data_IF_919645281619
#
_entry.id   IF_919645281619
#
_cell.length_a   1.000
_cell.length_b   1.000
_cell.length_c   1.000
_cell.angle_alpha   90.00
_cell.angle_beta   90.00
_cell.angle_gamma   90.00
#
_symmetry.space_group_name_H-M   'P 1'
#
loop_
_entity.id
_entity.type
_entity.pdbx_description
1 polymer ?
#
# COMPACT_ATOMS: atom_id res chain seq x y z
N UNK A 1 -14.25 14.70 -3.35
CA UNK A 1 -15.11 14.72 -3.30
C UNK A 1 -15.79 13.32 -3.80
N UNK A 2 -15.45 13.20 -5.68
CA UNK A 2 -15.84 11.60 -6.33
C UNK A 2 -15.12 10.70 -6.00
N UNK A 3 -13.64 10.45 -5.30
CA UNK A 3 -13.00 9.86 -4.79
C UNK A 3 -13.68 9.16 -3.42
N UNK A 4 -14.31 10.03 -2.48
CA UNK A 4 -14.38 9.37 -1.36
C UNK A 4 -15.80 9.10 -1.51
N UNK A 5 -16.97 9.15 -2.38
CA UNK A 5 -17.99 8.67 -2.70
C UNK A 5 -17.77 7.30 -3.04
N UNK A 6 -16.76 7.12 -3.77
CA UNK A 6 -16.57 5.75 -4.53
C UNK A 6 -15.98 4.92 -3.58
N UNK A 7 -15.12 5.51 -2.84
CA UNK A 7 -14.91 4.58 -1.30
C UNK A 7 -15.86 4.36 -0.46
N UNK A 8 -16.85 5.36 -0.07
CA UNK A 8 -18.14 4.70 0.73
C UNK A 8 -18.85 3.87 0.34
N UNK A 9 -19.04 3.95 -1.36
CA UNK A 9 -20.22 3.17 -1.90
C UNK A 9 -19.92 1.80 -2.42
N UNK A 10 -18.32 1.98 -2.04
CA UNK A 10 -17.71 0.46 -2.65
C UNK A 10 -17.21 -0.34 -1.65
N UNK A 11 -16.37 0.05 -0.53
CA UNK A 11 -15.71 -0.18 0.96
C UNK A 11 -16.47 0.12 2.30
N UNK A 12 -17.51 1.12 2.19
CA UNK A 12 -18.34 1.91 3.31
C UNK A 12 -17.16 2.62 4.36
N UNK A 13 -16.48 2.80 3.36
CA UNK A 13 -15.11 3.77 4.01
C UNK A 13 -15.69 5.86 3.84
N UNK A 14 -16.05 5.99 4.53
CA UNK A 14 -16.41 7.67 4.44
C UNK A 14 -14.87 8.41 4.71
N UNK A 15 -14.37 9.61 3.81
CA UNK A 15 -13.08 9.98 4.21
C UNK A 15 -13.40 11.73 3.70
N UNK A 16 -12.53 12.55 4.30
CA UNK A 16 -13.00 13.88 4.46
C UNK A 16 -12.19 14.61 2.86
N UNK A 17 -12.83 15.01 2.09
CA UNK A 17 -12.35 15.18 0.69
C UNK A 17 -11.35 16.08 0.47
N UNK A 18 -11.30 17.31 1.31
CA UNK A 18 -11.08 18.51 2.21
C UNK A 18 -9.10 18.30 2.54
N UNK A 19 -8.94 17.11 2.84
CA UNK A 19 -7.95 16.66 4.04
C UNK A 19 -7.48 15.32 3.89
N UNK A 20 -8.44 14.05 3.45
CA UNK A 20 -8.00 12.69 3.33
C UNK A 20 -8.21 11.72 2.12
N UNK A 21 -8.22 13.10 0.89
CA UNK A 21 -7.96 12.62 -0.28
C UNK A 21 -7.36 13.59 -1.48
N UNK A 22 -6.18 12.98 -2.44
CA UNK A 22 -5.24 13.61 -3.15
C UNK A 22 -5.37 12.93 -4.62
N UNK A 23 -5.67 13.59 -5.44
CA UNK A 23 -5.75 13.03 -7.09
C UNK A 23 -4.05 13.11 -7.62
N UNK A 24 -3.42 12.17 -8.06
CA UNK A 24 -1.80 11.76 -8.32
C UNK A 24 -1.72 11.56 -9.91
N UNK A 25 -0.75 11.68 -10.29
CA UNK A 25 -0.38 11.58 -12.00
C UNK A 25 -0.18 10.06 -12.18
N UNK A 26 -1.12 9.20 -11.84
CA UNK A 26 -1.37 7.48 -11.76
C UNK A 26 -0.69 7.27 -10.15
N UNK A 27 -1.04 6.04 -9.63
CA UNK A 27 -0.34 5.28 -8.62
C UNK A 27 1.22 5.57 -8.47
N UNK A 28 1.93 5.19 -9.55
CA UNK A 28 3.15 5.43 -9.56
C UNK A 28 3.84 6.41 -9.11
N UNK A 29 3.56 7.51 -10.05
CA UNK A 29 4.09 8.92 -9.52
C UNK A 29 3.78 9.10 -8.19
N UNK A 30 2.14 9.43 -8.15
CA UNK A 30 2.11 9.04 -6.37
C UNK A 30 2.88 8.88 -5.02
N UNK A 31 3.26 7.15 -5.69
CA UNK A 31 3.85 6.42 -4.79
C UNK A 31 5.75 7.06 -4.64
N UNK A 32 6.03 7.68 -5.85
CA UNK A 32 7.49 8.03 -5.70
C UNK A 32 7.52 9.13 -5.33
N UNK A 33 6.78 10.20 -5.60
CA UNK A 33 6.58 11.45 -4.84
C UNK A 33 6.34 11.42 -2.91
N UNK A 34 5.21 10.41 -2.52
CA UNK A 34 5.50 10.16 -0.94
C UNK A 34 6.40 9.87 -0.50
N UNK A 35 7.89 8.93 -1.24
CA UNK A 35 8.73 8.45 -0.63
C UNK A 35 9.38 9.43 -0.62
N UNK A 36 9.43 10.41 -1.71
CA UNK A 36 10.54 11.74 -1.70
C UNK A 36 10.04 12.93 -0.79
N UNK A 37 8.66 12.88 -0.34
CA UNK A 37 8.33 13.80 0.73
C UNK A 37 8.54 13.27 1.99
N UNK A 38 8.53 12.27 2.60
CA UNK A 38 8.53 11.04 3.95
C UNK A 38 9.90 10.43 4.08
N UNK A 39 10.35 9.88 2.76
CA UNK A 39 11.48 9.14 3.50
C UNK A 39 12.89 10.08 3.43
N UNK A 40 14.20 9.75 4.05
CA UNK A 40 15.15 10.27 3.96
C UNK A 40 15.95 9.31 3.94
N UNK A 41 17.74 9.79 2.91
CA UNK A 41 18.66 9.03 2.73
C UNK A 41 18.90 8.30 4.43
N UNK A 42 19.08 6.41 4.65
CA UNK A 42 19.16 5.54 5.75
C UNK A 42 17.88 5.57 6.23
N UNK A 43 16.61 5.79 5.87
CA UNK A 43 15.83 5.25 6.35
C UNK A 43 15.22 3.60 5.64
N UNK A 44 14.76 2.72 6.28
CA UNK A 44 14.93 1.71 6.16
C UNK A 44 13.09 1.56 5.13
N UNK A 45 13.06 0.90 4.32
CA UNK A 45 11.68 0.81 3.89
C UNK A 45 11.72 -1.14 3.33
N UNK A 46 10.37 -1.41 3.90
CA UNK A 46 9.78 -3.08 4.06
C UNK A 46 8.88 -3.19 2.57
N UNK A 47 9.64 -4.02 1.73
CA UNK A 47 8.67 -4.60 0.62
C UNK A 47 8.35 -5.89 0.11
N UNK A 48 7.52 -6.36 0.19
CA UNK A 48 7.16 -8.09 -0.42
C UNK A 48 8.16 -8.26 -1.49
N UNK A 49 8.47 -9.50 -1.21
CA UNK A 49 9.39 -9.96 -2.45
C UNK A 49 8.86 -11.36 -3.34
N UNK A 50 8.51 -11.59 -4.28
CA UNK A 50 8.62 -10.14 -5.72
C UNK A 50 7.63 -9.21 -5.43
N UNK A 51 7.79 -8.30 -5.99
CA UNK A 51 7.07 -6.70 -6.00
C UNK A 51 7.42 -5.99 -7.27
N UNK A 52 6.51 -5.17 -7.60
CA UNK A 52 6.25 -4.48 -8.73
C UNK A 52 7.52 -3.21 -8.29
N UNK A 53 7.84 -2.82 -9.82
CA UNK A 53 9.65 -1.86 -9.35
C UNK A 53 9.20 -0.64 -8.83
N UNK A 54 8.05 0.10 -8.61
CA UNK A 54 8.11 1.04 -8.06
C UNK A 54 7.76 0.86 -6.12
N UNK A 55 7.95 -0.07 -5.82
CA UNK A 55 7.54 -0.18 -4.30
C UNK A 55 9.22 -0.29 -4.03
N UNK A 56 10.21 -0.48 -4.85
CA UNK A 56 11.37 -0.82 -4.65
C UNK A 56 12.05 0.70 -5.03
N UNK A 57 12.35 1.10 -6.31
CA UNK A 57 13.03 2.48 -7.06
C UNK A 57 12.13 3.44 -6.41
N UNK A 58 11.08 3.58 -6.18
CA UNK A 58 10.63 5.24 -5.77
C UNK A 58 11.40 5.01 -4.14
N UNK A 59 11.33 3.94 -2.88
CA UNK A 59 12.03 4.99 -1.64
C UNK A 59 13.27 4.25 -2.23
N UNK A 60 14.39 3.90 -2.98
CA UNK A 60 15.93 4.30 -3.20
C UNK A 60 15.55 5.12 -3.72
N UNK A 61 14.92 6.04 -4.67
CA UNK A 61 15.70 7.34 -5.42
C UNK A 61 15.25 8.43 -4.47
N UNK A 62 14.23 8.21 -3.24
CA UNK A 62 14.33 8.91 -1.86
C UNK A 62 15.52 8.85 -0.97
N UNK A 63 16.41 8.07 -1.24
CA UNK A 63 17.78 7.39 -0.69
C UNK A 63 17.63 6.32 0.61
N UNK A 64 16.60 5.94 0.87
CA UNK A 64 15.93 4.48 1.38
C UNK A 64 16.51 3.76 1.25
N UNK A 65 17.15 2.64 2.28
CA UNK A 65 17.54 1.25 1.97
C UNK A 65 15.89 0.17 2.03
N UNK A 66 15.84 -0.90 0.95
CA UNK A 66 14.92 -1.37 0.87
C UNK A 66 15.42 -3.28 1.52
N UNK A 67 14.60 -3.12 2.52
CA UNK A 67 14.58 -4.70 3.46
C UNK A 67 13.52 -5.29 2.83
N UNK A 68 13.55 -6.93 2.14
CA UNK A 68 12.92 -7.47 1.07
C UNK A 68 12.24 -8.55 2.11
N UNK A 69 11.10 -8.64 2.29
CA UNK A 69 10.65 -9.81 2.99
C UNK A 69 9.66 -11.17 1.54
N UNK A 70 10.26 -11.98 1.98
CA UNK A 70 9.50 -13.18 1.31
C UNK A 70 8.49 -13.46 1.16
N UNK A 71 7.61 -13.13 0.24
CA UNK A 71 5.99 -13.01 0.04
C UNK A 71 5.93 -14.31 -1.02
N UNK A 72 6.45 -16.36 -0.95
CA UNK A 72 6.28 -17.26 -1.54
C UNK A 72 5.61 -17.97 -0.60
N UNK A 73 5.07 -19.38 -2.15
CA UNK A 73 4.48 -20.34 -0.74
C UNK A 73 5.81 -21.13 -0.01
N UNK A 74 5.14 -21.05 1.15
CA UNK A 74 5.85 -21.88 1.82
C UNK A 74 6.43 -21.27 2.89
N UNK A 75 6.75 -20.14 2.81
CA UNK A 75 6.81 -19.30 4.01
C UNK A 75 5.85 -18.39 4.87
N UNK A 76 6.38 -18.10 5.92
CA UNK A 76 5.38 -17.48 7.12
C UNK A 76 5.79 -16.21 6.73
N UNK A 77 4.31 -15.42 5.97
CA UNK A 77 5.07 -13.95 5.54
C UNK A 77 4.99 -13.06 6.97
N UNK A 78 4.11 -13.42 7.83
CA UNK A 78 3.98 -12.79 9.41
C UNK A 78 5.20 -12.97 10.05
N UNK A 79 5.80 -14.02 10.18
CA UNK A 79 6.72 -13.97 10.81
C UNK A 79 8.56 -13.72 10.51
N UNK A 80 8.45 -13.63 8.98
CA UNK A 80 9.23 -13.34 8.15
C UNK A 80 9.37 -11.22 8.29
N UNK A 81 7.97 -11.14 7.97
CA UNK A 81 8.13 -9.53 8.72
C UNK A 81 8.10 -9.20 9.70
N UNK A 82 7.90 -9.64 11.20
CA UNK A 82 8.59 -9.39 12.45
C UNK A 82 10.15 -10.02 12.55
N UNK A 83 10.09 -10.86 12.24
CA UNK A 83 11.46 -10.70 12.60
C UNK A 83 12.60 -10.11 11.39
N UNK A 84 12.29 -9.59 10.33
CA UNK A 84 12.76 -8.43 10.04
C UNK A 84 12.89 -7.14 10.32
N UNK A 85 11.36 -6.90 11.29
CA UNK A 85 11.37 -5.18 11.66
C UNK A 85 12.44 -5.31 13.17
N UNK A 86 12.15 -6.59 13.20
CA UNK A 86 13.19 -6.47 14.98
C UNK A 86 14.79 -6.58 14.78
N UNK A 87 15.23 -6.94 13.63
CA UNK A 87 16.68 -6.88 12.84
C UNK A 87 17.25 -6.00 12.18
N UNK A 88 15.86 -5.26 11.73
CA UNK A 88 16.54 -3.66 11.07
C UNK A 88 17.13 -3.01 12.32
N UNK A 89 18.03 -2.30 11.56
CA UNK A 89 18.84 -1.00 12.21
C UNK A 89 19.00 -0.28 11.12
N UNK A 90 18.59 1.09 10.59
CA UNK A 90 17.51 1.66 11.66
C UNK A 90 16.28 1.03 11.81
N UNK A 91 15.50 1.45 12.59
CA UNK A 91 13.97 0.71 12.83
C UNK A 91 13.30 1.34 11.60
N UNK A 92 12.42 -0.21 10.68
CA UNK A 92 11.75 0.03 9.48
C UNK A 92 11.02 1.73 10.09
N UNK A 93 10.93 2.18 8.79
CA UNK A 93 10.05 3.27 8.93
C UNK A 93 8.48 3.02 8.19
N UNK A 94 8.82 2.36 6.99
CA UNK A 94 6.99 2.75 6.07
C UNK A 94 7.72 0.87 5.63
N UNK A 95 6.26 0.13 5.07
CA UNK A 95 6.36 -1.29 4.55
C UNK A 95 4.99 -0.47 3.07
N UNK A 96 5.60 -0.87 2.49
CA UNK A 96 4.73 -0.93 1.12
C UNK A 96 4.01 -2.58 0.23
N UNK A 97 3.03 -2.13 0.21
CA UNK A 97 1.77 -3.80 0.09
C UNK A 97 1.32 -3.37 -1.56
N UNK A 98 1.21 -4.58 -2.03
CA UNK A 98 0.34 -4.22 -3.45
C UNK A 98 -0.56 -5.80 -3.22
N UNK A 99 -1.50 -5.41 -3.31
CA UNK A 99 -2.32 -6.77 -3.10
C UNK A 99 -4.06 -5.60 -3.87
N UNK A 100 -4.33 -6.87 -4.59
CA UNK A 100 -3.63 -7.88 -5.70
C UNK A 100 -2.54 -7.89 -6.20
N UNK A 101 -1.60 -8.70 -6.10
CA UNK A 101 -0.39 -8.59 -6.19
C UNK A 101 0.06 -8.29 -7.86
N UNK A 102 1.03 -7.76 -7.94
CA UNK A 102 2.20 -7.67 -9.54
C UNK A 102 3.33 -7.93 -8.72
N UNK A 103 3.83 -9.16 -9.21
CA UNK A 103 3.62 -10.23 -10.66
C UNK A 103 2.49 -11.14 -10.05
N UNK A 104 2.48 -11.59 -9.22
CA UNK A 104 2.12 -13.12 -8.41
C UNK A 104 0.55 -13.60 -8.47
N UNK A 105 -0.31 -12.10 -8.53
CA UNK A 105 -1.72 -12.04 -8.78
C UNK A 105 -2.13 -12.82 -7.25
N UNK A 106 -1.43 -12.77 -6.24
CA UNK A 106 -1.80 -13.34 -5.00
C UNK A 106 -2.63 -12.13 -4.32
N UNK A 107 -3.67 -12.61 -3.90
CA UNK A 107 -4.87 -11.70 -3.23
C UNK A 107 -4.76 -12.14 -1.54
N UNK A 108 -5.33 -11.36 -1.13
CA UNK A 108 -5.66 -11.28 0.81
C UNK A 108 -7.03 -10.94 0.84
N UNK A 109 -7.44 -11.72 2.43
CA UNK A 109 -8.29 -11.03 3.06
C UNK A 109 -8.41 -10.15 4.17
N UNK A 110 -9.64 -9.67 4.80
CA UNK A 110 -9.44 -8.40 5.30
C UNK A 110 -8.37 -8.34 6.90
N UNK A 111 -8.52 -9.84 6.92
CA UNK A 111 -7.70 -10.19 8.44
C UNK A 111 -6.32 -10.09 7.89
N UNK A 112 -6.00 -10.46 7.06
CA UNK A 112 -4.36 -9.81 6.64
C UNK A 112 -4.09 -8.43 6.66
N UNK A 113 -5.19 -7.78 6.59
CA UNK A 113 -4.57 -5.98 6.99
C UNK A 113 -5.08 -5.64 8.01
N UNK A 114 -6.23 -6.80 8.87
CA UNK A 114 -5.89 -6.07 10.10
C UNK A 114 -4.64 -6.43 11.18
N UNK A 115 -3.63 -7.73 11.03
CA UNK A 115 -2.87 -8.00 11.22
C UNK A 115 -1.66 -6.71 10.96
N UNK A 116 -2.03 -6.35 9.23
CA UNK A 116 -0.70 -5.48 8.80
C UNK A 116 -1.02 -4.25 9.83
N UNK A 117 -2.29 -3.80 10.39
CA UNK A 117 -2.67 -2.65 10.73
C UNK A 117 -2.09 -2.60 12.26
N UNK A 118 -2.65 -3.58 13.02
CA UNK A 118 -1.28 -3.70 14.29
C UNK A 118 -0.17 -4.22 14.51
N UNK A 119 0.34 -4.80 13.57
CA UNK A 119 2.30 -4.23 14.05
C UNK A 119 2.33 -3.44 13.47
N UNK A 120 1.74 -2.48 12.00
CA UNK A 120 2.51 -0.77 11.67
C UNK A 120 2.02 -0.57 12.88
N UNK A 121 1.22 -0.08 13.55
CA UNK A 121 0.84 0.40 15.13
C UNK A 121 1.32 0.31 16.58
N UNK A 122 1.74 -1.36 16.57
CA UNK A 122 2.87 -1.86 17.49
C UNK A 122 3.91 -0.91 17.37
N UNK A 123 5.06 -1.19 16.20
CA UNK A 123 5.93 -0.90 15.72
C UNK A 123 6.21 0.56 15.17
N UNK A 124 5.54 1.29 15.30
CA UNK A 124 5.35 2.77 14.48
C UNK A 124 5.91 3.21 12.88
N UNK A 125 4.84 1.91 12.27
CA UNK A 125 5.84 2.03 10.94
C UNK A 125 4.49 2.51 10.07
N UNK A 126 4.63 3.43 9.07
CA UNK A 126 3.56 3.45 7.82
C UNK A 126 3.54 2.23 7.03
N UNK A 127 2.01 2.17 6.38
CA UNK A 127 2.27 1.28 5.47
C UNK A 127 1.55 1.94 4.08
N UNK A 128 2.03 1.84 2.86
CA UNK A 128 1.67 2.36 1.60
C UNK A 128 0.56 1.18 1.06
N UNK A 129 -0.57 1.09 0.74
CA UNK A 129 -1.25 -0.23 0.15
C UNK A 129 -1.12 0.38 -1.33
N UNK A 130 -0.43 -0.45 -2.43
CA UNK A 130 -0.94 0.19 -3.73
C UNK A 130 -2.33 -0.99 -4.26
N UNK A 131 -3.50 -0.76 -4.19
CA UNK A 131 -4.96 -1.20 -4.46
C UNK A 131 -5.01 -0.95 -5.85
N UNK A 132 -4.37 -1.47 -7.06
CA UNK A 132 -4.45 -0.82 -8.42
C UNK A 132 -5.09 -1.51 -8.90
N UNK A 133 -5.28 -2.90 -8.83
CA UNK A 133 -6.46 -4.04 -9.32
C UNK A 133 -7.24 -4.96 -8.81
N UNK A 134 -8.23 -3.55 -7.94
CA UNK A 134 -9.18 -3.82 -6.88
C UNK A 134 -10.10 -4.14 -7.52
N UNK A 135 -10.20 -3.78 -8.48
CA UNK A 135 -11.74 -4.49 -9.80
C UNK A 135 -10.93 -5.61 -10.96
N UNK A 136 -10.21 -6.02 -11.09
CA UNK A 136 -9.39 -6.92 -11.65
C UNK A 136 -9.67 -8.04 -11.28
N UNK A 137 -10.94 -8.66 -10.40
CA UNK A 137 -11.35 -9.48 -10.06
C UNK A 137 -12.17 -10.50 -10.32
N UNK A 138 -12.20 -11.82 -10.12
CA UNK A 138 -12.92 -12.78 -10.76
C UNK A 138 -14.04 -13.59 -10.00
N UNK A 139 -15.00 -14.67 -10.22
CA UNK A 139 -15.98 -15.29 -9.19
C UNK A 139 -16.66 -14.64 -7.63
N UNK A 140 -17.05 -12.91 -8.20
CA UNK A 140 -17.36 -12.33 -7.27
C UNK A 140 -16.89 -11.67 -6.13
N UNK A 141 -15.44 -12.19 -5.88
CA UNK A 141 -14.97 -11.60 -5.15
C UNK A 141 -14.44 -10.11 -4.86
N UNK A 142 -13.95 -10.01 -3.81
CA UNK A 142 -13.64 -8.01 -4.14
C UNK A 142 -12.48 -7.91 -3.55
N UNK A 143 -11.60 -7.59 -3.58
CA UNK A 143 -10.39 -6.90 -2.70
C UNK A 143 -11.01 -6.27 -1.82
N UNK A 144 -10.55 -6.65 -0.65
CA UNK A 144 -10.19 -5.80 0.37
C UNK A 144 -9.77 -4.43 0.53
N UNK A 145 -9.92 -3.10 0.80
CA UNK A 145 -9.15 -1.90 1.24
C UNK A 145 -8.94 -2.67 3.00
N UNK A 146 -7.31 -1.59 2.87
CA UNK A 146 -6.99 -1.45 3.89
C UNK A 146 -7.40 -0.46 5.23
N UNK A 147 -8.19 0.60 4.18
CA UNK A 147 -8.97 1.59 4.90
C UNK A 147 -10.17 0.44 5.32
N UNK A 148 -10.80 -0.28 5.09
CA UNK A 148 -12.03 -0.92 6.17
C UNK A 148 -11.28 -1.67 7.17
N UNK A 149 -9.90 -1.33 7.72
CA UNK A 149 -9.52 -1.97 9.28
C UNK A 149 -9.68 -0.88 10.24
N UNK A 150 -10.54 -0.72 11.10
CA UNK A 150 -10.53 -0.07 12.06
C UNK A 150 -9.01 0.53 12.85
N UNK A 151 -8.83 1.92 12.74
CA UNK A 151 -7.43 2.14 12.85
C UNK A 151 -6.31 2.22 12.01
N UNK A 152 -6.86 1.78 10.84
CA UNK A 152 -6.13 2.04 9.60
C UNK A 152 -5.35 3.79 9.18
N UNK A 153 -6.26 4.35 9.89
CA UNK A 153 -6.28 6.05 8.81
C UNK A 153 -4.92 6.41 9.99
N UNK A 154 -4.81 5.59 11.36
CA UNK A 154 -3.58 6.01 11.52
C UNK A 154 -2.31 5.95 11.24
N UNK A 155 -1.79 5.10 10.46
CA UNK A 155 -0.64 4.64 10.19
C UNK A 155 -0.65 4.25 8.38
N UNK A 156 -1.74 4.47 7.61
CA UNK A 156 -1.86 4.11 6.43
C UNK A 156 -2.33 4.97 5.49
N UNK A 157 -1.73 4.85 4.16
CA UNK A 157 -2.47 4.80 3.24
C UNK A 157 -2.90 4.31 2.12
N UNK A 158 -3.46 4.62 1.03
CA UNK A 158 -3.79 4.10 0.44
C UNK A 158 -3.72 4.63 -1.50
N UNK A 159 -3.52 3.48 -2.45
CA UNK A 159 -3.41 4.27 -3.54
C UNK A 159 -4.15 3.76 -4.45
N UNK A 160 -4.93 4.26 -5.37
CA UNK A 160 -5.71 3.38 -6.35
C UNK A 160 -4.93 3.87 -7.80
N UNK A 161 -5.67 3.87 -8.85
CA UNK A 161 -5.22 4.04 -10.47
C UNK A 161 -6.85 3.34 -11.16
N UNK A 162 -6.98 4.25 -12.20
CA UNK A 162 -7.94 4.07 -13.06
C UNK A 162 -7.10 3.85 -14.01
N UNK A 163 -6.34 3.46 -14.49
CA UNK A 163 -5.36 2.95 -15.68
C UNK A 163 -5.76 1.42 -15.82
N UNK A 164 -6.05 0.49 -14.81
CA UNK A 164 -6.13 -1.16 -14.78
C UNK A 164 -7.97 -1.14 -14.96
N UNK A 165 -8.61 -0.70 -13.86
CA UNK A 165 -9.96 -0.97 -13.68
C UNK A 165 -10.96 -0.50 -14.79
N UNK A 166 -10.15 0.61 -15.37
CA UNK A 166 -11.52 1.51 -16.43
C UNK A 166 -10.59 1.75 -17.49
N UNK A 167 -9.34 1.43 -17.80
CA UNK A 167 -8.95 0.98 -19.53
C UNK A 167 -8.25 2.29 -19.49
N UNK A 168 -8.22 3.62 -18.38
CA UNK A 168 -7.15 4.25 -18.84
C UNK A 168 -5.98 4.66 -18.62
N UNK A 169 -5.16 3.72 -18.95
CA UNK A 169 -3.92 3.92 -18.56
C UNK A 169 -3.11 4.94 -18.91
N UNK A 170 -3.21 5.67 -20.02
CA UNK A 170 -2.90 6.85 -20.96
C UNK A 170 -3.13 8.23 -19.98
N UNK A 171 -4.61 7.90 -19.40
CA UNK A 171 -5.03 9.42 -18.83
C UNK A 171 -3.77 9.77 -17.59
N UNK A 172 -3.29 9.10 -17.47
CA UNK A 172 -2.49 9.09 -16.15
C UNK A 172 -3.22 9.96 -14.88
N UNK A 173 -4.66 8.99 -14.00
CA UNK A 173 -5.43 9.58 -13.30
C UNK A 173 -4.95 8.17 -12.12
N UNK A 174 -5.21 8.59 -11.36
CA UNK A 174 -4.62 7.77 -10.01
C UNK A 174 -4.94 8.58 -8.53
N UNK A 175 -4.88 8.44 -7.40
CA UNK A 175 -5.75 8.99 -6.49
C UNK A 175 -5.00 8.43 -5.14
N UNK A 176 -4.36 8.79 -4.15
CA UNK A 176 -4.15 8.65 -2.82
C UNK A 176 -5.68 9.04 -1.73
N UNK A 177 -5.84 8.23 -0.33
CA UNK A 177 -6.51 8.25 0.58
C UNK A 177 -6.02 7.90 1.48
N UNK A 178 -6.14 8.59 2.53
CA UNK A 178 -5.67 8.14 4.69
C UNK A 178 -5.57 9.81 4.80
N UNK A 179 -4.69 9.55 5.91
CA UNK A 179 -4.65 11.05 6.46
C UNK A 179 -3.20 11.74 6.45
#
# INVERSE_FOLDING_TARGET
RAICHWYERRYGVGFDPESEAIVTIGSKEGIAHLALATLNRGDTVLVPNPSYPIHIYGPVIAGADIRQIPLVPGVDFFAELEHTIRMSFPKPKMLILNFPANPTAQCVELDFFEKIVALAREYGIWVVHDLAYADITFDGWKAPSIMQVPGARDVAVEFFTMSKSYNMAGWRIGFMVGN
#
